data_IF_044682012914
#
_entry.id   IF_044682012914
#
_cell.length_a   1.000
_cell.length_b   1.000
_cell.length_c   1.000
_cell.angle_alpha   90.00
_cell.angle_beta   90.00
_cell.angle_gamma   90.00
#
_symmetry.space_group_name_H-M   'P 1'
#
loop_
_entity.id
_entity.type
_entity.pdbx_description
1 polymer ?
#
# COMPACT_ATOMS: atom_id res chain seq x y z
N UNK A 1 -1.09 17.72 -26.51
CA UNK A 1 -0.22 17.78 -25.62
C UNK A 1 -0.36 16.68 -24.34
N UNK A 2 0.20 15.67 -23.71
CA UNK A 2 0.22 14.19 -22.88
C UNK A 2 -1.01 14.87 -21.50
N UNK A 3 -0.42 16.34 -21.08
CA UNK A 3 -1.14 17.08 -20.38
C UNK A 3 -2.67 17.73 -20.38
N UNK A 4 -3.18 17.16 -21.48
CA UNK A 4 -4.66 17.57 -22.22
C UNK A 4 -5.36 16.21 -22.50
N UNK A 5 -4.75 15.56 -23.24
CA UNK A 5 -5.82 14.35 -23.88
C UNK A 5 -5.15 12.93 -23.23
N UNK A 6 -4.04 13.12 -22.27
CA UNK A 6 -3.70 11.53 -21.39
C UNK A 6 -5.20 11.08 -20.43
N UNK A 7 -5.09 10.21 -20.04
CA UNK A 7 -6.03 9.58 -18.52
C UNK A 7 -5.17 10.08 -17.55
N UNK A 8 -5.94 10.98 -16.49
CA UNK A 8 -5.43 11.20 -15.23
C UNK A 8 -5.75 9.68 -14.20
N UNK A 9 -4.42 9.89 -13.46
CA UNK A 9 -4.95 8.85 -12.52
C UNK A 9 -4.10 9.26 -10.98
N UNK A 10 -4.42 8.88 -10.26
CA UNK A 10 -3.73 9.66 -8.79
C UNK A 10 -2.55 8.04 -8.24
N UNK A 11 -1.19 8.47 -8.42
CA UNK A 11 -0.58 7.31 -7.77
C UNK A 11 0.14 7.74 -6.42
N UNK A 12 0.20 6.70 -5.20
CA UNK A 12 0.62 7.02 -3.91
C UNK A 12 2.22 7.15 -3.77
N UNK A 13 2.26 7.65 -2.68
CA UNK A 13 3.51 7.93 -2.58
C UNK A 13 3.86 7.11 -2.03
N UNK A 14 4.98 6.35 -1.19
CA UNK A 14 5.61 5.73 -0.36
C UNK A 14 5.51 6.58 0.80
N UNK A 15 5.16 6.12 2.26
CA UNK A 15 5.86 6.91 3.04
C UNK A 15 7.58 7.39 3.51
N UNK A 16 7.34 8.74 2.73
CA UNK A 16 8.86 9.70 2.33
C UNK A 16 9.60 9.58 4.16
N UNK A 17 10.47 9.04 4.06
CA UNK A 17 11.14 9.82 5.45
C UNK A 17 11.82 11.07 5.54
N UNK A 18 10.70 11.42 6.62
CA UNK A 18 10.88 13.22 7.02
C UNK A 18 12.05 13.24 7.40
N UNK A 19 13.31 12.86 6.90
CA UNK A 19 14.46 13.71 7.47
C UNK A 19 15.20 14.38 6.17
N UNK A 20 14.54 13.48 4.93
CA UNK A 20 15.41 14.54 3.43
C UNK A 20 14.63 14.34 2.72
N UNK A 21 13.09 15.42 2.76
CA UNK A 21 12.44 15.88 1.62
C UNK A 21 13.13 16.52 0.69
N UNK A 22 13.60 17.69 1.04
CA UNK A 22 13.83 18.70 0.24
C UNK A 22 15.63 18.86 -0.12
N UNK A 23 15.65 19.06 -1.21
CA UNK A 23 17.23 18.95 -1.90
C UNK A 23 17.10 20.47 -2.75
N UNK A 24 16.94 21.58 -2.24
CA UNK A 24 17.00 22.61 -3.39
C UNK A 24 15.40 22.68 -3.02
N UNK A 25 15.01 23.33 -4.82
CA UNK A 25 13.47 23.71 -4.96
C UNK A 25 12.89 22.28 -5.34
N UNK A 26 12.95 21.02 -5.29
CA UNK A 26 12.02 20.20 -5.57
C UNK A 26 12.58 19.09 -4.10
N UNK A 27 10.88 18.12 -4.31
CA UNK A 27 10.88 17.09 -3.84
C UNK A 27 10.78 15.75 -4.04
N UNK A 28 11.91 14.75 -3.70
CA UNK A 28 12.02 13.66 -4.06
C UNK A 28 10.49 12.38 -3.62
N UNK A 29 9.44 11.93 -4.94
CA UNK A 29 9.01 11.26 -4.43
C UNK A 29 9.35 10.11 -5.07
N UNK A 30 8.87 9.39 -3.78
CA UNK A 30 8.99 7.51 -4.25
C UNK A 30 7.36 7.09 -4.43
N UNK A 31 7.08 5.99 -4.83
CA UNK A 31 5.92 5.67 -5.13
C UNK A 31 5.72 4.47 -4.48
N UNK A 32 4.48 3.63 -4.23
CA UNK A 32 3.98 2.43 -3.85
C UNK A 32 4.42 1.67 -5.03
N UNK A 33 4.12 2.41 -6.07
CA UNK A 33 4.19 1.14 -7.51
C UNK A 33 5.43 0.96 -7.95
N UNK A 34 6.70 1.45 -7.29
CA UNK A 34 7.71 1.90 -7.47
C UNK A 34 8.50 0.53 -7.07
N UNK A 35 8.40 0.18 -5.98
CA UNK A 35 8.29 -1.22 -5.15
C UNK A 35 8.02 -2.45 -5.48
N UNK A 36 8.15 -3.41 -6.85
CA UNK A 36 7.49 -4.62 -7.74
C UNK A 36 8.22 -5.60 -6.36
N UNK A 37 7.10 -6.04 -5.65
CA UNK A 37 7.92 -7.46 -5.18
C UNK A 37 7.78 -8.78 -6.36
N UNK A 38 8.96 -9.13 -6.56
CA UNK A 38 8.81 -10.13 -8.10
C UNK A 38 7.82 -11.29 -8.05
N UNK A 39 7.13 -11.64 -7.58
CA UNK A 39 5.40 -12.49 -7.91
C UNK A 39 4.74 -11.35 -8.66
N UNK A 40 5.38 -10.21 -8.70
CA UNK A 40 4.33 -9.73 -9.71
C UNK A 40 4.68 -9.46 -11.20
N UNK A 41 6.29 -10.18 -11.32
CA UNK A 41 6.93 -9.99 -12.52
C UNK A 41 6.30 -11.11 -13.86
N UNK A 42 5.82 -10.63 -14.88
CA UNK A 42 5.20 -11.75 -16.08
C UNK A 42 6.10 -11.60 -17.44
N UNK A 43 5.85 -12.32 -18.14
CA UNK A 43 6.70 -12.74 -18.85
C UNK A 43 8.29 -13.39 -18.80
N UNK A 44 8.97 -12.50 -20.11
CA UNK A 44 10.26 -12.57 -19.98
C UNK A 44 10.45 -12.04 -18.54
N UNK A 45 10.44 -10.95 -17.79
CA UNK A 45 10.64 -10.49 -16.51
C UNK A 45 11.00 -11.83 -15.27
N UNK A 46 9.36 -12.60 -15.59
CA UNK A 46 10.09 -14.00 -14.53
C UNK A 46 11.03 -14.73 -14.86
N UNK A 47 11.01 -15.24 -16.21
CA UNK A 47 12.51 -15.86 -16.69
C UNK A 47 13.78 -15.25 -16.24
N UNK A 48 14.03 -13.97 -16.40
CA UNK A 48 15.10 -13.40 -16.11
C UNK A 48 15.48 -13.86 -14.31
N UNK A 49 14.25 -13.06 -13.73
CA UNK A 49 14.17 -13.50 -12.31
C UNK A 49 15.07 -14.67 -11.79
N UNK A 50 14.36 -15.74 -12.53
CA UNK A 50 14.94 -17.25 -12.19
C UNK A 50 16.37 -17.24 -12.56
N UNK A 51 16.78 -16.53 -13.58
CA UNK A 51 18.38 -16.58 -13.63
C UNK A 51 19.16 -15.75 -13.33
N UNK A 52 18.60 -14.81 -12.23
CA UNK A 52 19.57 -14.00 -11.61
C UNK A 52 19.80 -12.42 -13.17
N UNK A 53 19.35 -12.69 -13.84
CA UNK A 53 19.63 -12.10 -15.11
C UNK A 53 18.57 -10.66 -15.37
N UNK A 54 18.00 -10.16 -14.38
CA UNK A 54 17.39 -8.73 -14.40
C UNK A 54 18.15 -7.60 -14.29
N UNK A 55 18.67 -6.79 -14.91
CA UNK A 55 19.67 -5.75 -15.56
C UNK A 55 18.69 -4.47 -15.31
N UNK A 56 19.96 -3.53 -14.61
CA UNK A 56 19.06 -1.93 -14.55
C UNK A 56 19.58 -1.19 -15.75
N UNK A 57 17.91 -0.67 -15.84
CA UNK A 57 18.18 0.59 -17.05
C UNK A 57 16.93 -0.46 -18.25
N UNK A 58 16.78 -1.53 -17.96
CA UNK A 58 15.66 -2.01 -18.77
C UNK A 58 14.43 -1.54 -18.75
N UNK A 59 13.55 -1.88 -20.34
CA UNK A 59 12.57 -0.63 -20.12
C UNK A 59 11.43 -2.15 -19.54
N UNK A 60 10.46 -1.56 -18.68
CA UNK A 60 9.49 -2.22 -18.20
C UNK A 60 8.00 -1.64 -18.62
N UNK A 61 6.93 -2.20 -18.37
CA UNK A 61 5.71 -1.19 -17.97
C UNK A 61 4.81 -1.94 -17.35
N UNK A 62 4.65 -0.68 -16.30
CA UNK A 62 3.99 -1.66 -14.97
C UNK A 62 2.34 -1.26 -15.42
N UNK A 63 1.51 -2.68 -15.52
CA UNK A 63 -0.20 -2.43 -16.12
C UNK A 63 -0.72 -1.86 -14.59
N UNK A 64 -1.33 -0.97 -14.80
CA UNK A 64 -2.05 -1.11 -13.53
C UNK A 64 -3.91 -0.62 -13.35
N UNK A 65 -4.24 -1.14 -11.84
CA UNK A 65 -5.68 -1.38 -11.66
C UNK A 65 -6.00 -0.32 -11.07
N UNK A 66 -6.80 0.40 -11.30
CA UNK A 66 -7.67 1.49 -11.05
C UNK A 66 -8.70 0.96 -9.57
N UNK A 67 -8.72 1.58 -8.83
CA UNK A 67 -10.28 1.73 -7.73
C UNK A 67 -10.59 2.45 -7.59
N UNK A 68 -11.57 3.19 -8.10
CA UNK A 68 -11.78 4.61 -8.35
C UNK A 68 -10.92 5.34 -9.47
N UNK A 69 -10.37 6.50 -8.61
CA UNK A 69 -9.33 7.11 -9.21
C UNK A 69 -7.54 6.87 -8.89
N UNK A 70 -7.78 5.98 -7.49
CA UNK A 70 -6.12 5.22 -7.04
C UNK A 70 -5.59 4.45 -8.07
N UNK A 71 -4.45 4.33 -8.67
CA UNK A 71 -3.82 3.45 -9.09
C UNK A 71 -2.56 2.63 -8.14
N UNK A 72 -3.18 1.32 -8.68
CA UNK A 72 -2.04 0.39 -8.03
C UNK A 72 -1.93 -0.69 -9.34
N UNK A 73 -0.54 -1.10 -8.93
CA UNK A 73 0.21 -2.06 -9.93
C UNK A 73 -0.48 -3.45 -9.49
N UNK A 74 -0.97 -3.95 -11.07
CA UNK A 74 -1.88 -5.06 -11.32
C UNK A 74 -0.20 -5.93 -11.31
N UNK A 75 0.59 -6.12 -12.22
CA UNK A 75 1.71 -6.64 -12.61
C UNK A 75 2.42 -5.70 -13.42
N UNK A 76 3.75 -6.62 -13.26
CA UNK A 76 5.23 -5.77 -13.91
C UNK A 76 5.72 -6.61 -15.63
N UNK A 77 5.50 -6.32 -17.10
CA UNK A 77 5.64 -7.08 -17.96
C UNK A 77 7.00 -6.07 -18.50
N UNK A 78 7.94 -6.85 -19.60
CA UNK A 78 8.70 -6.11 -20.59
C UNK A 78 8.19 -6.36 -21.63
N UNK A 79 7.05 -6.62 -21.87
CA UNK A 79 5.70 -6.70 -23.21
C UNK A 79 5.09 -6.02 -22.82
N UNK A 80 4.89 -4.60 -24.05
CA UNK A 80 4.22 -3.16 -24.41
C UNK A 80 2.43 -4.19 -24.45
N UNK A 81 1.87 -3.85 -23.30
CA UNK A 81 0.16 -3.93 -23.16
C UNK A 81 -0.49 -3.34 -24.19
N UNK A 82 -1.53 -4.01 -24.67
CA UNK A 82 -2.73 -4.07 -25.62
C UNK A 82 -3.76 -3.26 -25.04
N UNK A 83 -4.73 -2.65 -25.04
CA UNK A 83 -5.75 -1.80 -24.17
C UNK A 83 -5.79 -1.25 -23.04
N UNK A 84 -4.86 -1.96 -22.54
CA UNK A 84 -4.62 -1.56 -20.86
C UNK A 84 -3.56 -0.40 -20.20
N UNK A 85 -4.36 0.12 -19.25
CA UNK A 85 -3.49 1.41 -18.89
C UNK A 85 -2.31 0.73 -18.10
N UNK A 86 -0.84 1.15 -18.63
CA UNK A 86 0.26 1.21 -18.35
C UNK A 86 0.80 2.75 -18.23
N UNK A 87 1.72 2.15 -17.31
CA UNK A 87 3.35 3.28 -17.32
C UNK A 87 4.47 2.91 -17.65
N UNK A 88 5.09 2.99 -18.78
CA UNK A 88 6.41 3.02 -19.44
C UNK A 88 7.30 3.44 -17.73
N UNK A 89 8.20 2.22 -17.61
CA UNK A 89 8.90 2.61 -16.75
C UNK A 89 10.95 1.65 -16.92
N UNK A 90 11.46 2.04 -16.00
CA UNK A 90 12.77 1.32 -16.20
C UNK A 90 13.21 1.14 -14.71
N UNK A 91 13.64 -0.49 -15.02
CA UNK A 91 14.80 -0.87 -13.88
C UNK A 91 15.61 -0.21 -13.13
N UNK A 92 15.50 0.45 -11.99
CA UNK A 92 16.58 1.18 -11.15
C UNK A 92 17.46 0.25 -10.90
N UNK A 93 16.87 -0.27 -9.67
CA UNK A 93 17.80 -1.47 -9.22
C UNK A 93 16.85 -3.00 -9.11
N UNK A 94 17.88 -3.62 -8.93
CA UNK A 94 16.98 -5.46 -8.52
C UNK A 94 18.29 -5.84 -7.19
N UNK A 95 17.38 -6.26 -6.36
CA UNK A 95 18.07 -6.37 -4.71
C UNK A 95 17.08 -8.30 -4.66
N UNK A 96 18.79 -9.09 -4.98
CA UNK A 96 18.82 -10.02 -5.54
C UNK A 96 18.88 -11.30 -3.65
N UNK A 97 18.50 -10.40 -2.44
CA UNK A 97 18.60 -10.64 -1.10
C UNK A 97 17.51 -11.66 -0.68
N UNK A 98 17.23 -12.92 -1.18
CA UNK A 98 16.38 -13.69 -0.59
C UNK A 98 14.89 -13.50 -1.14
N UNK A 99 14.78 -12.32 -1.18
CA UNK A 99 13.14 -12.32 -1.94
C UNK A 99 13.42 -10.74 -2.81
N UNK A 100 13.44 -11.11 -3.81
CA UNK A 100 13.81 -10.26 -4.93
C UNK A 100 12.38 -8.76 -5.13
N UNK A 101 12.42 -8.01 -4.93
CA UNK A 101 12.06 -6.57 -5.28
C UNK A 101 12.82 -6.21 -6.21
N UNK A 102 11.88 -5.59 -7.23
CA UNK A 102 12.72 -4.71 -8.72
C UNK A 102 12.21 -3.32 -8.10
N UNK A 103 12.88 -2.16 -8.02
CA UNK A 103 12.83 -0.69 -7.91
C UNK A 103 12.57 -0.23 -9.20
N UNK A 104 11.83 0.13 -9.69
CA UNK A 104 11.00 0.81 -10.87
C UNK A 104 11.26 2.23 -11.02
N UNK A 105 11.89 3.39 -11.96
CA UNK A 105 11.06 4.56 -12.05
C UNK A 105 10.65 4.87 -13.48
N UNK A 106 9.65 5.74 -13.03
CA UNK A 106 8.91 6.31 -14.42
C UNK A 106 8.94 7.61 -15.01
N UNK A 107 10.04 8.13 -14.03
CA UNK A 107 10.25 10.05 -14.57
C UNK A 107 9.08 10.56 -13.93
N UNK A 108 8.86 10.37 -12.77
CA UNK A 108 7.98 11.12 -12.01
C UNK A 108 8.70 11.42 -10.22
N UNK A 109 9.68 11.19 -10.35
CA UNK A 109 10.56 11.25 -8.73
C UNK A 109 10.48 12.14 -8.29
N UNK A 110 10.41 13.54 -9.34
CA UNK A 110 10.57 14.70 -8.71
C UNK A 110 9.06 15.55 -8.88
N UNK A 111 9.03 16.37 -7.93
CA UNK A 111 8.04 17.19 -7.80
C UNK A 111 8.46 19.03 -7.49
N UNK A 112 8.67 19.45 -8.33
CA UNK A 112 9.04 21.05 -7.78
C UNK A 112 8.00 21.49 -7.22
N UNK A 113 8.56 22.11 -5.85
CA UNK A 113 7.87 23.18 -5.20
C UNK A 113 8.41 24.63 -5.14
N UNK A 114 7.11 25.81 -5.00
CA UNK A 114 7.63 27.16 -4.19
C UNK A 114 8.16 26.64 -2.88
N UNK A 115 9.28 27.08 -2.28
CA UNK A 115 9.74 27.65 -1.52
C UNK A 115 8.50 27.53 -0.17
N UNK A 116 8.94 27.20 0.77
CA UNK A 116 8.07 27.27 1.84
C UNK A 116 6.91 26.35 2.04
N UNK A 117 6.58 25.53 0.46
CA UNK A 117 5.05 24.41 0.58
C UNK A 117 5.42 23.38 0.92
N UNK A 118 6.65 22.96 1.12
CA UNK A 118 7.11 21.76 1.55
C UNK A 118 6.89 21.33 3.12
N UNK A 119 7.05 22.27 3.70
CA UNK A 119 6.78 22.31 5.72
C UNK A 119 5.20 21.87 5.62
N UNK A 120 4.32 22.73 4.98
CA UNK A 120 3.04 22.58 5.15
C UNK A 120 2.83 20.90 4.18
N UNK A 121 3.26 20.50 3.24
CA UNK A 121 3.03 18.91 3.14
C UNK A 121 3.66 18.23 4.12
N UNK A 122 4.21 18.43 5.05
CA UNK A 122 5.05 17.61 6.08
C UNK A 122 3.90 17.67 7.46
N UNK A 123 3.77 18.63 7.71
CA UNK A 123 2.51 18.95 8.76
C UNK A 123 1.34 18.44 8.24
N UNK A 124 0.49 18.35 7.19
CA UNK A 124 -1.01 18.34 6.76
C UNK A 124 -0.81 16.61 6.98
N UNK A 125 0.63 15.95 6.95
CA UNK A 125 0.41 14.28 7.04
C UNK A 125 -0.16 13.42 7.71
N UNK A 126 0.27 13.91 9.29
CA UNK A 126 -0.07 13.17 10.42
C UNK A 126 -1.21 13.85 11.38
N UNK A 127 -2.08 13.02 11.55
CA UNK A 127 -3.18 14.01 12.52
C UNK A 127 -3.63 13.33 13.39
N UNK A 128 -3.46 13.08 14.51
CA UNK A 128 -3.41 12.14 15.89
C UNK A 128 -2.27 11.42 15.09
N UNK A 129 -3.61 9.95 15.16
CA UNK A 129 -3.21 8.44 14.87
C UNK A 129 -3.25 7.86 13.75
N UNK A 130 -3.41 9.10 12.70
CA UNK A 130 -3.33 8.66 11.23
C UNK A 130 -2.28 9.07 10.39
N UNK A 131 -2.01 8.78 9.67
CA UNK A 131 -1.38 9.05 8.49
C UNK A 131 -2.30 9.60 7.29
N UNK A 132 -1.99 10.42 6.68
CA UNK A 132 -3.08 11.08 5.54
C UNK A 132 -1.64 10.50 4.19
N UNK A 133 -2.43 9.61 3.29
CA UNK A 133 -1.23 9.58 1.98
C UNK A 133 -1.67 10.89 1.13
N UNK A 134 -0.28 10.94 0.49
CA UNK A 134 -0.27 12.02 -0.44
C UNK A 134 -0.37 11.30 -1.55
N UNK A 135 -0.96 11.69 -2.34
CA UNK A 135 -1.81 11.12 -4.09
C UNK A 135 -1.09 12.13 -5.16
N UNK A 136 -0.52 11.59 -5.95
CA UNK A 136 -0.08 12.75 -6.89
C UNK A 136 -0.90 12.29 -8.36
N UNK A 137 -1.46 13.19 -9.10
CA UNK A 137 -2.18 13.12 -10.10
C UNK A 137 -1.18 13.02 -10.86
N UNK A 138 -1.21 11.93 -12.12
CA UNK A 138 -0.43 11.73 -13.38
C UNK A 138 -1.23 11.17 -14.40
N UNK A 139 -0.45 12.12 -15.36
CA UNK A 139 -1.58 12.21 -16.97
C UNK A 139 -0.54 10.61 -17.53
N UNK A 140 -1.44 10.05 -18.15
CA UNK A 140 -1.06 8.70 -18.86
C UNK A 140 -1.01 8.45 -20.24
N UNK A 141 -0.16 8.83 -21.09
CA UNK A 141 -0.30 9.01 -22.79
C UNK A 141 -0.49 6.98 -23.09
N UNK A 142 -1.32 7.35 -24.14
CA UNK A 142 -1.51 5.96 -24.76
C UNK A 142 0.12 5.29 -24.90
N UNK A 143 1.12 5.46 -25.16
CA UNK A 143 2.41 5.00 -25.03
C UNK A 143 2.76 4.52 -23.57
N UNK A 144 2.41 4.88 -22.80
CA UNK A 144 3.03 4.51 -21.24
C UNK A 144 3.76 5.67 -20.27
N UNK A 145 3.99 6.58 -21.62
CA UNK A 145 4.54 8.14 -20.79
C UNK A 145 3.92 8.62 -20.17
N UNK A 146 4.44 9.18 -18.86
CA UNK A 146 3.55 9.86 -17.96
C UNK A 146 4.25 11.06 -17.66
N UNK A 147 3.13 12.16 -16.91
CA UNK A 147 3.45 13.65 -16.66
C UNK A 147 3.13 13.52 -15.46
N UNK A 148 3.99 14.51 -14.56
CA UNK A 148 3.24 15.14 -12.98
C UNK A 148 2.29 16.57 -13.07
N UNK A 149 1.01 16.52 -12.80
CA UNK A 149 -0.39 17.11 -13.06
C UNK A 149 -0.58 18.33 -12.08
N UNK A 150 0.15 17.35 -11.09
CA UNK A 150 -0.49 18.13 -9.67
C UNK A 150 -0.76 16.96 -8.33
N UNK A 151 -0.93 16.81 -7.05
CA UNK A 151 -0.97 16.33 -6.03
C UNK A 151 -2.45 17.06 -5.17
N UNK A 152 -3.00 15.60 -4.61
CA UNK A 152 -3.74 16.26 -3.00
C UNK A 152 -3.51 15.18 -2.27
N UNK A 153 -3.89 15.20 -1.10
CA UNK A 153 -4.44 14.41 0.17
C UNK A 153 -5.19 13.72 -0.06
N UNK A 154 -4.70 12.25 0.78
CA UNK A 154 -5.82 10.86 0.22
C UNK A 154 -7.08 11.83 1.20
N UNK A 155 -8.33 11.86 0.86
CA UNK A 155 -10.08 12.16 1.67
C UNK A 155 -9.50 10.94 2.81
N UNK A 156 -8.84 9.77 3.18
CA UNK A 156 -9.23 8.86 4.19
C UNK A 156 -7.49 9.12 4.71
N UNK A 157 -7.35 9.16 5.77
CA UNK A 157 -6.03 8.69 6.62
C UNK A 157 -6.39 7.78 7.36
N UNK A 158 -5.01 6.97 7.52
CA UNK A 158 -5.04 5.73 7.53
C UNK A 158 -3.75 5.41 9.26
N UNK A 159 -4.44 5.06 10.53
CA UNK A 159 -3.64 4.91 11.62
C UNK A 159 -3.70 2.99 11.95
N UNK A 160 -2.75 2.39 12.76
CA UNK A 160 -2.33 1.32 13.23
C UNK A 160 -2.21 1.33 14.76
N UNK A 161 -2.71 0.75 15.46
CA UNK A 161 -2.50 0.44 16.55
C UNK A 161 -2.57 -0.63 17.27
N UNK A 162 -1.17 -1.34 18.44
CA UNK A 162 -1.19 -2.47 18.51
C UNK A 162 -1.10 -2.93 19.97
N UNK A 163 -2.16 -3.97 20.40
CA UNK A 163 -2.23 -4.52 21.63
C UNK A 163 -0.74 -5.33 21.90
N UNK A 164 -0.14 -5.25 22.76
CA UNK A 164 0.72 -6.14 22.87
C UNK A 164 0.78 -6.57 24.52
N UNK A 165 1.52 -7.70 24.76
CA UNK A 165 1.82 -8.50 25.89
C UNK A 165 2.96 -8.81 26.11
N UNK A 166 3.72 -7.74 27.50
CA UNK A 166 5.30 -8.99 27.53
C UNK A 166 4.86 -9.79 28.30
N UNK A 167 5.25 -10.97 28.06
CA UNK A 167 5.86 -12.05 28.76
C UNK A 167 7.23 -12.90 28.83
N UNK A 168 8.00 -13.90 30.23
CA UNK A 168 8.67 -13.63 30.34
C UNK A 168 8.84 -15.20 28.66
N UNK A 169 9.95 -15.73 28.04
CA UNK A 169 10.11 -16.54 27.15
C UNK A 169 10.19 -18.17 27.87
N UNK A 170 9.77 -19.37 28.10
CA UNK A 170 9.64 -20.02 28.91
C UNK A 170 11.20 -20.51 29.65
N UNK A 171 11.14 -20.74 31.12
CA UNK A 171 12.12 -21.35 32.00
C UNK A 171 13.30 -20.03 31.47
N UNK A 172 13.40 -19.16 31.04
CA UNK A 172 14.33 -17.81 31.33
C UNK A 172 14.18 -16.42 31.58
N UNK A 173 15.04 -16.09 31.94
CA UNK A 173 14.62 -14.20 32.29
C UNK A 173 14.50 -13.33 31.17
N UNK A 174 14.22 -13.61 30.38
CA UNK A 174 14.26 -13.09 28.84
C UNK A 174 13.30 -12.64 28.52
N UNK A 175 12.59 -11.66 28.62
CA UNK A 175 11.22 -10.86 27.87
C UNK A 175 11.05 -10.80 26.65
N UNK A 176 9.83 -11.24 26.20
CA UNK A 176 9.50 -10.96 24.81
C UNK A 176 8.09 -10.12 24.88
N UNK A 177 7.74 -9.50 23.78
CA UNK A 177 7.00 -8.42 23.81
C UNK A 177 6.17 -9.38 22.48
N UNK A 178 4.84 -9.44 22.59
CA UNK A 178 3.99 -10.07 21.50
C UNK A 178 2.62 -9.16 21.38
N UNK A 179 2.36 -9.47 20.04
CA UNK A 179 1.11 -8.44 19.64
C UNK A 179 0.12 -9.19 19.50
N UNK A 180 -0.88 -9.13 20.35
CA UNK A 180 -2.43 -9.60 20.68
C UNK A 180 -3.37 -9.44 19.64
N UNK A 181 -3.46 -8.46 19.48
CA UNK A 181 -4.50 -7.61 18.52
C UNK A 181 -3.99 -6.43 17.69
N UNK A 182 -4.64 -5.95 16.68
CA UNK A 182 -4.43 -4.91 16.00
C UNK A 182 -5.58 -3.93 15.56
N UNK A 183 -5.65 -3.04 15.66
CA UNK A 183 -6.84 -1.85 15.44
C UNK A 183 -6.37 -0.89 13.88
N UNK A 184 -7.14 -1.73 12.70
CA UNK A 184 -6.45 -0.64 11.66
C UNK A 184 -7.83 0.28 11.56
N UNK A 185 -7.32 1.32 11.49
CA UNK A 185 -7.87 3.34 11.64
C UNK A 185 -8.46 3.82 10.31
N UNK A 186 -9.53 3.88 10.01
CA UNK A 186 -9.66 4.74 8.73
C UNK A 186 -10.53 5.93 9.68
N UNK A 187 -9.64 7.16 9.34
CA UNK A 187 -9.94 8.74 9.74
C UNK A 187 -10.41 9.71 8.19
N UNK A 188 -11.39 10.05 8.17
CA UNK A 188 -12.04 11.55 7.33
C UNK A 188 -11.08 12.40 7.58
N UNK A 189 -10.30 12.01 6.53
CA UNK A 189 -9.45 13.79 6.28
C UNK A 189 -9.62 15.02 5.61
N UNK A 190 -10.78 14.64 4.78
CA UNK A 190 -11.40 15.75 3.87
C UNK A 190 -12.33 16.46 4.68
N UNK A 191 -12.74 17.82 4.12
CA UNK A 191 -13.56 18.73 4.89
C UNK A 191 -15.16 18.18 3.99
N UNK A 192 -15.41 16.76 3.11
CA UNK A 192 -16.96 16.36 3.39
C UNK A 192 -16.96 15.41 4.18
N UNK A 193 -18.62 14.99 3.71
CA UNK A 193 -18.76 13.52 5.01
C UNK A 193 -18.40 12.08 3.37
N UNK A 194 -17.85 11.21 4.19
CA UNK A 194 -17.24 9.83 3.44
C UNK A 194 -17.95 8.84 3.53
N UNK A 195 -18.12 7.94 2.76
CA UNK A 195 -18.82 6.53 3.26
C UNK A 195 -17.66 5.62 3.29
N UNK A 196 -17.90 4.66 4.26
CA UNK A 196 -16.89 3.55 4.29
C UNK A 196 -17.44 2.50 4.21
N UNK A 197 -17.01 1.20 4.00
CA UNK A 197 -17.56 -0.42 4.17
C UNK A 197 -17.12 -0.61 5.55
N UNK A 198 -17.41 -0.89 6.46
CA UNK A 198 -16.73 -1.18 7.83
C UNK A 198 -16.74 -2.74 7.69
N UNK A 199 -16.48 -3.81 7.19
CA UNK A 199 -16.54 -5.02 7.32
C UNK A 199 -14.96 -5.99 7.15
N UNK A 200 -14.95 -6.48 7.70
CA UNK A 200 -13.63 -7.35 8.10
C UNK A 200 -13.37 -8.45 6.50
N UNK A 201 -14.28 -8.37 5.73
CA UNK A 201 -13.71 -8.71 4.34
C UNK A 201 -13.56 -7.55 3.39
N UNK A 202 -12.91 -7.03 4.09
CA UNK A 202 -12.75 -5.58 3.23
C UNK A 202 -11.26 -5.45 3.75
N UNK A 203 -10.83 -6.36 4.10
CA UNK A 203 -9.52 -6.11 4.82
C UNK A 203 -8.58 -7.05 4.66
N UNK A 204 -7.29 -7.67 4.54
CA UNK A 204 -6.37 -8.71 4.12
C UNK A 204 -4.77 -8.07 5.12
N UNK A 205 -3.97 -8.91 5.09
CA UNK A 205 -3.14 -8.72 5.80
C UNK A 205 -2.14 -9.24 4.82
N UNK A 206 -0.77 -8.45 4.30
CA UNK A 206 0.15 -8.14 3.74
C UNK A 206 1.88 -8.44 3.98
N UNK A 207 2.59 -8.57 3.28
CA UNK A 207 4.01 -8.34 3.29
C UNK A 207 4.08 -6.84 3.12
N UNK A 208 5.17 -5.95 3.68
CA UNK A 208 5.44 -5.30 3.22
C UNK A 208 6.75 -5.35 2.25
N UNK A 209 6.08 -4.33 1.20
CA UNK A 209 6.66 -3.98 -0.19
C UNK A 209 7.35 -3.31 -0.91
N UNK A 210 7.46 -1.82 0.50
CA UNK A 210 7.90 -1.22 0.32
C UNK A 210 9.04 -0.93 0.59
N UNK A 211 9.87 -1.69 1.71
CA UNK A 211 11.01 -1.70 2.09
C UNK A 211 11.67 -2.97 1.49
N UNK A 212 12.73 -2.34 0.89
CA UNK A 212 13.70 -3.08 0.12
C UNK A 212 14.77 -3.95 0.47
N UNK A 213 15.16 -4.06 1.58
CA UNK A 213 16.44 -4.58 2.15
C UNK A 213 16.18 -5.48 3.58
N UNK A 214 14.14 -6.14 3.53
CA UNK A 214 14.05 -7.37 4.31
C UNK A 214 13.00 -7.66 3.63
N UNK A 215 14.11 -9.13 4.38
CA UNK A 215 13.54 -10.23 3.37
C UNK A 215 11.94 -10.63 3.93
N UNK A 216 10.80 -10.76 3.74
CA UNK A 216 9.83 -11.23 4.56
C UNK A 216 9.21 -12.54 3.70
N UNK A 217 9.79 -13.95 4.24
CA UNK A 217 9.26 -14.81 3.70
C UNK A 217 7.33 -15.28 4.10
N UNK A 218 7.15 -15.08 5.11
CA UNK A 218 5.52 -15.11 5.65
C UNK A 218 4.49 -14.77 4.39
N UNK A 219 3.55 -15.66 4.12
CA UNK A 219 2.40 -15.34 3.10
C UNK A 219 1.31 -15.18 4.43
N UNK A 220 0.47 -14.68 4.27
CA UNK A 220 -0.82 -14.79 4.86
C UNK A 220 -1.65 -15.63 3.93
N UNK A 221 -2.34 -16.77 4.87
CA UNK A 221 -2.86 -17.61 5.26
C UNK A 221 -4.32 -17.82 4.84
N UNK A 222 -4.94 -16.54 4.94
CA UNK A 222 -5.97 -15.88 4.37
C UNK A 222 -6.50 -15.68 3.13
N UNK A 223 -7.68 -15.44 2.58
CA UNK A 223 -8.27 -15.00 1.43
C UNK A 223 -8.55 -13.62 1.34
N UNK A 224 -7.70 -13.07 0.48
CA UNK A 224 -8.67 -11.45 -0.05
C UNK A 224 -9.80 -12.20 -0.33
N UNK A 225 -11.46 -11.92 -0.11
CA UNK A 225 -12.02 -11.91 -0.08
C UNK A 225 -12.86 -10.94 -0.35
N UNK A 226 -12.46 -9.76 -1.12
CA UNK A 226 -13.39 -7.97 -1.29
C UNK A 226 -13.96 -8.72 -2.35
N UNK A 227 -13.06 -9.26 -3.39
CA UNK A 227 -13.73 -9.63 -4.76
C UNK A 227 -14.91 -10.23 -4.97
N UNK A 228 -15.16 -11.20 -3.71
CA UNK A 228 -16.09 -12.17 -3.78
C UNK A 228 -17.38 -11.70 -2.43
N UNK A 229 -17.34 -10.48 -1.56
CA UNK A 229 -17.60 -9.79 -0.67
C UNK A 229 -18.79 -8.81 -1.40
N UNK A 230 -20.05 -9.05 -0.86
CA UNK A 230 -21.13 -8.37 -1.61
C UNK A 230 -21.60 -7.31 -0.18
N UNK A 231 -21.59 -6.33 -0.27
CA UNK A 231 -21.69 -5.05 1.12
C UNK A 231 -23.16 -4.83 1.40
N UNK A 232 -23.57 -4.77 2.23
CA UNK A 232 -25.11 -4.61 2.26
C UNK A 232 -25.15 -3.09 3.32
N UNK A 233 -26.31 -2.15 3.52
CA UNK A 233 -26.62 -1.37 4.12
C UNK A 233 -25.95 -0.96 5.53
N UNK A 234 -26.48 -1.83 6.54
CA UNK A 234 -25.30 -2.01 7.53
C UNK A 234 -23.90 -2.03 7.47
N UNK A 235 -23.22 -1.78 6.71
CA UNK A 235 -21.92 -2.07 6.69
C UNK A 235 -21.28 -0.53 6.08
N UNK A 236 -22.38 0.21 5.57
CA UNK A 236 -22.16 1.62 5.07
C UNK A 236 -21.96 2.52 6.36
N UNK A 237 -21.10 2.76 6.69
CA UNK A 237 -20.54 4.11 7.81
C UNK A 237 -20.21 5.42 7.16
N UNK A 238 -20.97 6.31 7.29
CA UNK A 238 -20.74 7.78 6.91
C UNK A 238 -19.81 8.45 8.14
N UNK A 239 -18.41 8.74 7.90
CA UNK A 239 -17.68 9.66 8.66
C UNK A 239 -17.95 11.06 8.62
N UNK A 240 -18.08 11.64 9.37
CA UNK A 240 -18.06 13.18 9.15
C UNK A 240 -16.72 13.80 9.07
N UNK A 241 -15.98 14.72 8.96
CA UNK A 241 -14.49 15.14 8.99
C UNK A 241 -14.32 14.98 10.36
N UNK A 242 -13.13 14.12 10.17
CA UNK A 242 -12.28 14.26 11.65
C UNK A 242 -12.74 12.76 12.16
N UNK A 243 -14.11 12.29 12.71
CA UNK A 243 -14.79 10.98 12.44
C UNK A 243 -14.08 9.82 11.69
N UNK A 244 -13.91 9.16 13.06
CA UNK A 244 -13.33 7.51 12.13
C UNK A 244 -13.78 6.40 12.68
N UNK A 245 -13.70 5.27 11.92
CA UNK A 245 -14.30 3.77 12.32
C UNK A 245 -12.67 2.67 12.33
N UNK A 246 -12.81 2.29 13.50
CA UNK A 246 -11.72 1.29 14.07
C UNK A 246 -11.85 -0.81 13.80
N UNK A 247 -11.36 -0.96 13.06
CA UNK A 247 -11.47 -2.34 12.67
C UNK A 247 -10.41 -3.46 13.46
N UNK A 248 -10.85 -3.95 14.39
CA UNK A 248 -9.80 -5.05 15.17
C UNK A 248 -9.77 -6.52 14.61
N UNK A 249 -8.70 -6.68 14.78
CA UNK A 249 -8.09 -8.04 14.73
C UNK A 249 -7.69 -8.46 15.16
N UNK A 250 -8.08 -9.79 15.53
CA UNK A 250 -7.60 -10.53 16.69
C UNK A 250 -6.46 -11.87 16.29
N UNK A 251 -5.45 -11.46 16.16
CA UNK A 251 -4.17 -11.89 15.41
C UNK A 251 -3.87 -13.64 16.11
N UNK A 252 -4.73 -14.01 16.78
CA UNK A 252 -4.98 -14.99 17.76
C UNK A 252 -6.20 -15.92 16.54
N UNK A 253 -6.77 -14.87 16.01
CA UNK A 253 -7.45 -15.94 14.74
C UNK A 253 -6.76 -16.60 13.75
N UNK A 254 -6.99 -17.52 13.58
CA UNK A 254 -6.16 -19.01 12.05
C UNK A 254 -6.13 -17.90 10.85
N UNK A 255 -7.64 -17.18 10.56
CA UNK A 255 -7.98 -16.32 9.39
C UNK A 255 -6.38 -15.63 8.83
N UNK A 256 -5.93 -14.95 10.66
CA UNK A 256 -4.86 -14.51 10.39
C UNK A 256 -3.20 -14.76 10.39
N UNK A 257 -3.36 -15.99 10.62
CA UNK A 257 -1.90 -16.77 10.49
C UNK A 257 -1.55 -16.41 9.20
N UNK A 258 -0.01 -16.98 9.14
CA UNK A 258 0.68 -16.28 8.08
C UNK A 258 1.52 -18.33 7.95
N UNK A 259 2.37 -18.79 6.64
CA UNK A 259 3.21 -19.89 6.59
C UNK A 259 4.00 -19.43 5.62
N UNK A 260 5.51 -20.41 5.81
CA UNK A 260 5.91 -19.83 4.58
C UNK A 260 6.12 -21.31 3.76
N UNK A 261 6.43 -20.94 2.11
CA UNK A 261 6.22 -22.19 1.28
C UNK A 261 6.85 -23.60 2.36
N UNK A 262 5.60 -24.50 2.45
CA UNK A 262 5.77 -25.97 3.01
C UNK A 262 5.78 -25.93 4.09
N UNK A 263 5.54 -24.57 5.02
CA UNK A 263 5.61 -24.59 6.52
C UNK A 263 3.92 -24.98 6.84
N UNK A 264 3.54 -25.14 8.23
CA UNK A 264 2.46 -25.31 8.86
C UNK A 264 2.09 -23.82 9.46
N UNK A 265 0.88 -23.39 8.56
CA UNK A 265 0.18 -21.60 9.10
C UNK A 265 0.04 -21.43 10.93
N UNK A 266 1.10 -20.27 11.39
CA UNK A 266 1.68 -19.95 12.48
C UNK A 266 0.70 -18.43 12.87
N UNK A 267 0.76 -18.30 14.11
CA UNK A 267 0.58 -17.03 14.51
C UNK A 267 1.76 -15.53 14.08
N UNK A 268 1.63 -14.40 13.72
CA UNK A 268 2.88 -13.53 13.58
C UNK A 268 3.73 -13.35 14.72
N UNK A 269 2.64 -13.28 15.79
CA UNK A 269 3.09 -12.87 17.57
C UNK A 269 4.25 -13.98 17.93
N UNK A 270 4.26 -15.02 17.08
CA UNK A 270 5.66 -16.04 17.54
C UNK A 270 6.41 -16.11 16.70
N UNK A 271 6.51 -15.18 15.69
CA UNK A 271 7.78 -15.37 14.46
C UNK A 271 8.58 -13.97 15.16
N UNK A 272 10.21 -14.60 15.69
CA UNK A 272 11.43 -14.07 16.04
C UNK A 272 12.37 -13.12 14.87
N UNK A 273 11.98 -13.68 13.69
CA UNK A 273 12.31 -12.91 12.42
C UNK A 273 11.85 -11.15 12.63
N UNK A 274 12.97 -10.51 12.74
CA UNK A 274 12.86 -8.90 12.40
C UNK A 274 12.19 -8.52 11.39
N UNK A 275 12.69 -8.89 10.50
CA UNK A 275 12.01 -8.47 8.85
C UNK A 275 11.01 -9.20 8.52
N UNK A 276 10.08 -10.23 9.55
CA UNK A 276 8.74 -10.73 9.02
C UNK A 276 7.76 -9.11 9.50
N UNK A 277 7.84 -8.16 8.14
CA UNK A 277 6.90 -6.94 8.51
C UNK A 277 5.60 -7.51 7.64
N UNK A 278 4.26 -6.80 8.12
CA UNK A 278 3.42 -7.19 7.48
C UNK A 278 2.66 -5.58 7.54
N UNK A 279 2.00 -5.18 6.49
CA UNK A 279 0.70 -4.53 6.53
C UNK A 279 -0.67 -4.87 6.58
N UNK A 280 -1.73 -4.26 7.55
CA UNK A 280 -3.03 -4.17 7.07
C UNK A 280 -3.82 -3.37 6.19
N UNK A 281 -4.19 -3.98 5.13
CA UNK A 281 -4.90 -3.24 4.26
C UNK A 281 -6.36 -3.48 4.05
N UNK A 282 -6.98 -2.65 3.77
CA UNK A 282 -7.96 -1.96 3.43
C UNK A 282 -8.20 -1.93 1.82
N UNK A 283 -9.38 -2.68 1.49
CA UNK A 283 -9.69 -2.28 0.11
C UNK A 283 -11.41 -2.23 0.47
N UNK A 284 -12.03 -1.42 -0.46
CA UNK A 284 -12.99 -0.96 -0.80
C UNK A 284 -13.75 -2.02 -1.67
N UNK A 285 -15.14 -2.34 -1.76
CA UNK A 285 -15.24 -2.93 -3.00
C UNK A 285 -15.65 -2.04 -3.98
N UNK A 286 -16.06 -2.68 -5.19
CA UNK A 286 -16.12 -2.22 -6.92
C UNK A 286 -17.12 -1.40 -6.12
N UNK A 287 -17.01 0.18 -7.31
CA UNK A 287 -18.36 0.95 -7.98
C UNK A 287 -19.95 0.00 -7.56
N UNK A 288 -19.56 -0.71 -8.62
CA UNK A 288 -20.27 -1.83 -8.96
C UNK A 288 -21.30 -2.45 -8.00
N UNK A 289 -20.55 -2.93 -6.92
CA UNK A 289 -21.31 -3.71 -5.74
C UNK A 289 -21.59 -2.57 -5.03
N UNK A 290 -20.97 -1.49 -4.93
CA UNK A 290 -21.62 -0.27 -3.72
C UNK A 290 -22.83 0.16 -4.38
N UNK A 291 -23.63 0.13 -5.60
CA UNK A 291 -24.52 1.26 -6.23
C UNK A 291 -25.74 1.05 -5.74
N UNK A 292 -26.26 0.08 -5.54
CA UNK A 292 -27.35 0.04 -5.17
C UNK A 292 -27.56 0.24 -3.40
N UNK A 293 -26.25 0.67 -2.08
CA UNK A 293 -26.44 0.93 -1.34
C UNK A 293 -26.92 2.24 -1.19
N UNK A 294 -27.58 2.98 -0.05
CA UNK A 294 -27.90 3.75 0.68
C UNK A 294 -26.63 4.76 0.89
N UNK A 295 -26.35 6.16 0.03
CA UNK A 295 -25.66 7.09 0.20
C UNK A 295 -23.97 6.48 -0.57
N UNK A 296 -24.67 5.43 -1.77
CA UNK A 296 -23.40 5.32 -2.65
C UNK A 296 -22.85 5.94 -3.13
N UNK A 297 -23.24 7.48 -3.57
CA UNK A 297 -22.00 8.37 -3.99
C UNK A 297 -21.45 8.84 -3.22
N UNK A 298 -21.75 8.47 -1.83
CA UNK A 298 -20.42 9.57 -0.76
C UNK A 298 -19.56 8.37 -0.46
N UNK A 299 -19.66 6.55 -1.08
CA UNK A 299 -18.31 6.01 -0.28
C UNK A 299 -17.69 6.01 -1.25
N UNK A 300 -16.50 6.00 -0.45
CA UNK A 300 -14.96 6.17 -1.05
C UNK A 300 -14.50 4.54 -1.81
N UNK A 301 -13.72 4.81 -2.59
CA UNK A 301 -13.56 3.46 -3.46
C UNK A 301 -11.68 3.83 -3.50
N UNK A 302 -11.04 2.86 -2.83
CA UNK A 302 -9.38 2.81 -3.63
C UNK A 302 -9.16 1.53 -1.97
N UNK A 303 -8.19 1.66 -1.87
CA UNK A 303 -7.19 0.88 -0.75
C UNK A 303 -6.61 1.43 0.11
N UNK A 304 -6.35 1.09 1.22
CA UNK A 304 -5.33 1.79 2.51
C UNK A 304 -4.64 1.00 3.32
N UNK A 305 -3.06 1.07 2.54
CA UNK A 305 -2.31 0.46 3.89
C UNK A 305 -1.93 1.23 5.28
N UNK A 306 -1.70 0.32 5.82
CA UNK A 306 -1.09 0.31 7.17
C UNK A 306 0.41 1.39 7.48
N UNK A 307 0.95 1.30 8.33
CA UNK A 307 2.59 1.24 9.12
C UNK A 307 2.50 -0.12 9.10
N UNK A 308 3.91 -0.46 8.49
CA UNK A 308 4.22 -1.80 8.60
C UNK A 308 4.34 -2.01 10.34
N UNK A 309 4.45 -3.21 10.42
CA UNK A 309 4.64 -3.89 11.86
C UNK A 309 5.11 -5.61 11.71
N UNK A 310 5.29 -5.73 13.18
CA UNK A 310 5.76 -7.16 13.03
C UNK A 310 5.14 -7.78 14.62
N UNK A 311 4.96 -9.15 14.61
CA UNK A 311 4.36 -9.58 15.93
C UNK A 311 5.00 -9.42 17.22
N UNK A 312 6.57 -8.84 17.30
CA UNK A 312 7.03 -8.44 18.19
C UNK A 312 6.27 -6.83 18.85
N UNK A 313 5.12 -6.59 18.08
CA UNK A 313 4.82 -5.06 18.69
C UNK A 313 5.38 -3.61 18.00
N UNK A 314 6.45 -3.63 17.11
CA UNK A 314 6.95 -2.66 16.91
C UNK A 314 6.08 -2.00 15.47
N UNK A 315 5.98 -0.90 15.28
CA UNK A 315 5.19 0.05 14.02
C UNK A 315 6.16 0.82 13.71
N UNK A 316 6.39 0.91 12.34
CA UNK A 316 7.67 0.82 11.78
C UNK A 316 6.96 2.81 11.43
#
# INVERSE_FOLDING_TARGET
TILRKGRVIYCRTAPIDPRHPFRGDYIRLDYEISHVHTNFLRGKLAELKAKNQLEKGKKVYAVMRTEGDIASLDYLTDEKPAGQLFLKGRIESVYYYKTPIVNVSYGIEAFYVEQNKGRELERTRIREDAQIPLEMAVAVARNGTTVLKGYRWSKLGVGLKLETVTTNLSNTTQRVTLTKSAEFILMNASKENIGVINNMACVSLEQDTLRVWENNPWQWVGKDTTEQFIPSDPDVKILKPGEEIRIKIDLADPQWFVNKEGEKPRTITGISDWNARFRVIYRAPSIEKCSSLKNASLIWHGYMMSRAFNGGGRID
#
